data_IF_952339197047
#
_entry.id   IF_952339197047
#
_cell.length_a   1.000
_cell.length_b   1.000
_cell.length_c   1.000
_cell.angle_alpha   90.00
_cell.angle_beta   90.00
_cell.angle_gamma   90.00
#
_symmetry.space_group_name_H-M   'P 1'
#
loop_
_entity.id
_entity.type
_entity.pdbx_description
1 polymer ?
#
# COMPACT_ATOMS: atom_id res chain seq x y z
N UNK A 1 15.41 0.80 5.13
CA UNK A 1 15.80 1.02 3.62
C UNK A 1 15.38 2.27 3.28
N UNK A 2 16.35 3.27 2.82
CA UNK A 2 15.70 4.28 2.15
C UNK A 2 14.65 4.36 0.61
N UNK A 3 13.83 5.39 0.63
CA UNK A 3 12.83 5.12 -0.47
C UNK A 3 13.89 4.93 -1.97
N UNK A 4 14.83 5.61 -1.78
CA UNK A 4 16.08 5.66 -3.09
C UNK A 4 16.67 3.82 -3.60
N UNK A 5 16.64 3.31 -2.26
CA UNK A 5 17.34 2.21 -2.17
C UNK A 5 15.96 1.23 -2.15
N UNK A 6 15.00 1.48 -2.47
CA UNK A 6 14.08 0.50 -2.44
C UNK A 6 14.02 0.25 -3.80
N UNK A 7 13.50 1.46 -4.66
CA UNK A 7 13.59 2.11 -5.89
C UNK A 7 14.39 1.22 -7.03
N UNK A 8 15.80 1.20 -6.74
CA UNK A 8 17.29 0.85 -6.89
C UNK A 8 17.04 -0.61 -7.00
N UNK A 9 16.43 -1.34 -5.65
CA UNK A 9 16.44 -2.72 -5.83
C UNK A 9 15.50 -3.47 -6.25
N UNK A 10 14.53 -2.98 -6.57
CA UNK A 10 12.99 -3.55 -7.11
C UNK A 10 13.42 -3.47 -8.92
N UNK A 11 13.73 -2.12 -9.13
CA UNK A 11 14.52 -1.96 -10.43
C UNK A 11 15.25 -3.08 -11.00
N UNK A 12 16.23 -3.10 -10.08
CA UNK A 12 16.96 -4.44 -10.36
C UNK A 12 16.26 -5.79 -10.58
N UNK A 13 15.73 -6.04 -9.29
CA UNK A 13 14.95 -7.17 -9.50
C UNK A 13 13.78 -7.65 -10.95
N UNK A 14 13.00 -6.63 -11.04
CA UNK A 14 12.65 -6.47 -12.33
C UNK A 14 13.37 -6.84 -13.69
N UNK A 15 14.80 -6.65 -13.97
CA UNK A 15 15.52 -6.36 -15.17
C UNK A 15 15.82 -7.47 -15.23
N UNK A 16 16.88 -8.21 -14.00
CA UNK A 16 17.06 -9.23 -13.73
C UNK A 16 16.46 -10.57 -14.33
N UNK A 17 15.11 -10.08 -14.26
CA UNK A 17 13.99 -11.50 -14.79
C UNK A 17 13.22 -10.86 -16.03
N UNK A 18 13.46 -9.87 -16.70
CA UNK A 18 12.81 -9.48 -17.71
C UNK A 18 11.97 -9.09 -17.45
N UNK A 19 11.08 -8.65 -16.11
CA UNK A 19 9.93 -8.39 -15.65
C UNK A 19 9.48 -6.90 -15.96
N UNK A 20 10.73 -6.16 -16.44
CA UNK A 20 10.53 -4.78 -17.44
C UNK A 20 9.78 -4.63 -18.46
N UNK A 21 9.09 -5.76 -18.71
CA UNK A 21 8.43 -6.17 -20.45
C UNK A 21 7.24 -6.58 -20.10
N UNK A 22 6.79 -6.51 -18.61
CA UNK A 22 5.06 -6.31 -18.14
C UNK A 22 4.60 -4.94 -18.86
N UNK A 23 3.23 -4.89 -19.14
CA UNK A 23 2.18 -3.67 -19.36
C UNK A 23 2.11 -3.29 -18.09
N UNK A 24 2.12 -1.88 -17.99
CA UNK A 24 1.86 -1.33 -16.39
C UNK A 24 0.80 -1.56 -15.89
N UNK A 25 -0.01 -1.89 -17.45
CA UNK A 25 -1.77 -2.41 -16.76
C UNK A 25 -2.03 -3.52 -15.93
N UNK A 26 -1.19 -4.21 -16.01
CA UNK A 26 -0.75 -5.78 -15.51
C UNK A 26 -0.22 -5.92 -13.81
N UNK A 27 0.63 -4.83 -13.89
CA UNK A 27 1.10 -4.53 -12.85
C UNK A 27 0.25 -3.26 -11.98
N UNK A 28 -0.72 -3.03 -12.05
CA UNK A 28 -1.84 -2.07 -11.76
C UNK A 28 -2.69 -2.97 -11.11
N UNK A 29 -3.40 -3.98 -12.18
CA UNK A 29 -4.44 -5.20 -11.95
C UNK A 29 -3.96 -5.77 -10.79
N UNK A 30 -2.45 -6.21 -10.72
CA UNK A 30 -2.30 -7.30 -9.77
C UNK A 30 -1.98 -6.42 -8.18
N UNK A 31 -1.28 -4.95 -8.56
CA UNK A 31 -1.61 -4.07 -7.38
C UNK A 31 -3.02 -4.19 -6.73
N UNK A 32 -3.90 -3.86 -7.36
CA UNK A 32 -5.29 -3.62 -6.71
C UNK A 32 -5.49 -5.45 -6.18
N UNK A 33 -5.47 -7.03 -6.91
CA UNK A 33 -5.45 -7.73 -6.18
C UNK A 33 -4.64 -7.83 -4.66
N UNK A 34 -3.35 -7.63 -4.50
CA UNK A 34 -3.01 -7.70 -3.68
C UNK A 34 -3.43 -6.51 -2.43
N UNK A 35 -4.02 -5.31 -2.91
CA UNK A 35 -4.58 -4.62 -1.79
C UNK A 35 -6.15 -5.24 -1.59
N UNK A 36 -6.72 -5.91 -2.51
CA UNK A 36 -7.71 -6.52 -1.93
C UNK A 36 -7.77 -7.86 -1.10
N UNK A 37 -6.17 -8.41 -0.69
CA UNK A 37 -5.77 -9.35 0.11
C UNK A 37 -5.36 -8.66 1.36
N UNK A 38 -5.15 -7.24 1.59
CA UNK A 38 -5.31 -6.59 2.92
C UNK A 38 -6.77 -6.41 3.12
N UNK A 39 -7.81 -6.31 2.46
CA UNK A 39 -9.16 -5.46 2.64
C UNK A 39 -9.69 -7.41 2.91
N UNK A 40 -9.37 -8.35 2.86
CA UNK A 40 -9.59 -9.55 3.47
C UNK A 40 -8.83 -9.86 4.62
N UNK A 41 -8.36 -9.75 5.46
CA UNK A 41 -7.33 -9.53 6.94
C UNK A 41 -8.43 -8.53 7.57
N UNK A 42 -8.83 -7.10 7.15
CA UNK A 42 -9.60 -6.19 7.43
C UNK A 42 -10.97 -6.69 8.02
N UNK A 43 -11.51 -7.23 6.85
CA UNK A 43 -12.84 -7.83 6.99
C UNK A 43 -13.18 -9.06 8.00
N UNK A 44 -11.89 -9.99 8.06
CA UNK A 44 -11.98 -11.07 9.20
C UNK A 44 -11.47 -10.82 10.43
N UNK A 45 -11.25 -9.44 10.20
CA UNK A 45 -10.87 -8.75 12.05
C UNK A 45 -11.77 -8.02 12.19
N UNK A 46 -12.92 -7.73 11.16
CA UNK A 46 -13.94 -7.03 11.89
C UNK A 46 -15.05 -7.94 12.07
N UNK A 47 -14.77 -9.23 11.78
CA UNK A 47 -15.82 -10.20 12.32
C UNK A 47 -16.87 -10.29 11.28
N UNK A 48 -16.80 -9.39 9.74
CA UNK A 48 -17.42 -9.84 8.84
C UNK A 48 -17.67 -11.11 8.03
N UNK A 49 -16.32 -11.69 7.74
CA UNK A 49 -15.78 -12.42 6.99
C UNK A 49 -15.14 -13.41 7.95
N UNK A 50 -16.09 -14.47 8.51
CA UNK A 50 -15.92 -15.67 9.42
C UNK A 50 -15.32 -16.97 9.18
N UNK A 51 -14.15 -17.33 9.49
CA UNK A 51 -13.11 -18.92 9.13
C UNK A 51 -14.52 -19.63 9.47
N UNK A 52 -14.89 -20.70 8.51
CA UNK A 52 -15.67 -21.52 8.70
C UNK A 52 -17.56 -21.36 9.15
N UNK A 53 -17.52 -20.42 8.89
CA UNK A 53 -19.13 -19.90 7.82
C UNK A 53 -19.20 -19.39 6.47
N UNK A 54 -18.64 -20.65 5.54
CA UNK A 54 -18.59 -20.11 4.65
C UNK A 54 -17.08 -19.31 3.77
N UNK A 55 -16.65 -18.81 4.88
CA UNK A 55 -15.08 -18.44 4.04
C UNK A 55 -13.90 -18.87 4.69
N UNK A 56 -13.07 -19.15 3.58
CA UNK A 56 -12.22 -19.78 4.07
C UNK A 56 -10.83 -19.06 4.82
N UNK A 57 -9.83 -19.46 5.81
CA UNK A 57 -9.13 -18.75 6.33
C UNK A 57 -7.98 -18.10 5.59
N UNK A 58 -7.87 -16.53 5.13
CA UNK A 58 -6.13 -16.31 5.00
C UNK A 58 -5.20 -17.05 5.81
N UNK A 59 -4.53 -17.75 4.50
CA UNK A 59 -3.12 -18.49 4.97
C UNK A 59 -1.78 -17.44 5.22
N UNK A 60 -2.14 -16.44 4.23
CA UNK A 60 -1.10 -15.41 3.90
C UNK A 60 -0.84 -14.62 5.28
N UNK A 61 0.26 -14.26 5.07
CA UNK A 61 0.86 -13.28 6.77
C UNK A 61 0.47 -11.80 5.60
N UNK A 62 -0.13 -11.12 6.71
CA UNK A 62 -0.68 -9.79 6.48
C UNK A 62 0.40 -8.59 5.99
N UNK A 63 1.78 -8.91 7.24
CA UNK A 63 3.05 -8.81 6.49
C UNK A 63 3.54 -8.53 4.92
N UNK A 64 3.46 -9.34 4.23
CA UNK A 64 3.53 -10.03 3.04
C UNK A 64 2.82 -9.54 2.40
N UNK A 65 1.37 -9.59 2.46
CA UNK A 65 0.45 -8.34 1.65
C UNK A 65 0.54 -7.03 1.70
N UNK A 66 1.58 -6.38 2.59
CA UNK A 66 1.76 -5.48 2.45
C UNK A 66 3.30 -4.69 2.15
N UNK A 67 3.75 -6.09 2.11
CA UNK A 67 5.49 -6.10 1.58
C UNK A 67 4.86 -6.17 -0.79
N UNK A 68 4.20 -6.93 -0.84
CA UNK A 68 3.85 -6.85 -2.16
C UNK A 68 3.22 -6.12 -2.72
N UNK A 69 2.11 -5.03 -1.79
CA UNK A 69 1.58 -3.67 -2.52
C UNK A 69 2.27 -2.95 -2.47
N UNK A 70 3.32 -2.63 -1.84
CA UNK A 70 4.74 -1.72 -1.43
C UNK A 70 5.40 -1.98 -2.94
N UNK A 71 5.63 -3.12 -3.36
CA UNK A 71 6.83 -3.60 -4.38
C UNK A 71 6.09 -3.29 -5.25
N UNK A 72 5.04 -3.50 -5.57
CA UNK A 72 4.10 -3.12 -7.00
C UNK A 72 3.90 -1.56 -6.83
N UNK A 73 3.45 -0.72 -6.26
CA UNK A 73 3.75 0.54 -6.04
C UNK A 73 4.67 1.33 -6.42
N UNK A 74 6.04 0.45 -5.83
CA UNK A 74 7.67 1.26 -6.31
C UNK A 74 7.79 0.87 -7.96
N UNK A 75 7.14 -0.77 -8.12
CA UNK A 75 7.87 -0.97 -9.56
C UNK A 75 6.94 0.44 -10.91
N UNK A 76 5.61 0.59 -10.49
CA UNK A 76 4.83 1.40 -11.03
C UNK A 76 5.68 2.94 -11.18
N UNK A 77 5.59 3.57 -9.78
CA UNK A 77 6.80 4.32 -9.39
C UNK A 77 7.97 4.58 -10.59
N UNK A 78 8.47 3.27 -10.64
CA UNK A 78 9.80 3.20 -11.44
C UNK A 78 9.78 3.25 -12.73
N UNK A 79 8.12 2.79 -13.26
CA UNK A 79 8.14 3.01 -14.70
C UNK A 79 7.28 4.36 -14.96
N UNK A 80 6.87 5.23 -14.10
CA UNK A 80 6.48 6.75 -14.40
C UNK A 80 7.50 7.41 -14.15
N UNK A 81 8.61 7.08 -13.62
CA UNK A 81 10.12 7.67 -13.61
C UNK A 81 9.89 8.93 -12.36
N UNK A 82 9.11 8.30 -11.42
CA UNK A 82 8.93 9.28 -10.36
C UNK A 82 9.70 9.15 -8.84
N UNK A 83 10.39 10.28 -8.48
CA UNK A 83 10.95 9.61 -7.57
C UNK A 83 10.13 10.18 -6.45
N UNK A 84 10.20 8.85 -5.57
CA UNK A 84 9.30 8.64 -4.42
C UNK A 84 9.28 9.37 -2.87
N UNK A 85 10.93 9.41 -2.87
CA UNK A 85 11.46 10.02 -1.51
C UNK A 85 10.74 11.94 -1.82
N UNK A 86 11.30 12.00 -3.33
CA UNK A 86 10.96 13.69 -3.13
C UNK A 86 9.68 13.99 -3.68
N UNK A 87 8.88 13.07 -3.90
CA UNK A 87 7.32 13.02 -4.18
C UNK A 87 6.82 13.39 -2.13
N UNK A 88 7.24 12.31 -1.81
CA UNK A 88 6.73 12.39 -0.71
C UNK A 88 7.14 13.74 0.82
N UNK A 89 8.39 14.32 0.47
CA UNK A 89 8.90 15.42 0.74
C UNK A 89 8.35 16.83 0.50
N UNK A 90 7.59 16.27 -0.81
CA UNK A 90 6.54 17.88 -1.29
C UNK A 90 5.30 17.64 -0.95
N UNK A 91 5.01 16.21 -0.63
CA UNK A 91 3.34 15.96 -0.12
C UNK A 91 3.30 16.20 1.10
N UNK A 92 3.95 16.06 1.89
CA UNK A 92 4.06 15.53 3.62
C UNK A 92 3.78 16.59 4.10
N UNK A 93 4.53 17.86 3.74
CA UNK A 93 4.55 19.38 4.61
C UNK A 93 2.79 19.99 4.09
N UNK A 94 2.59 19.67 2.37
CA UNK A 94 1.46 19.73 2.01
C UNK A 94 -0.07 19.50 2.72
N UNK A 95 0.21 18.03 3.12
CA UNK A 95 -1.05 17.50 3.85
C UNK A 95 -1.28 17.86 5.59
N UNK A 96 0.11 18.26 6.25
CA UNK A 96 0.43 18.99 7.27
C UNK A 96 -0.42 20.41 7.40
N UNK A 97 -0.14 20.83 6.62
CA UNK A 97 -1.20 22.62 6.17
C UNK A 97 -2.28 21.71 6.07
N UNK A 98 -2.70 21.27 5.16
CA UNK A 98 -4.08 20.76 5.07
C UNK A 98 -5.18 20.38 6.20
N UNK A 99 -3.98 19.63 6.77
CA UNK A 99 -5.14 19.07 8.00
C UNK A 99 -4.20 18.91 9.33
N UNK A 100 -4.58 19.98 10.00
CA UNK A 100 -3.87 20.60 11.24
C UNK A 100 -4.40 19.11 12.37
N UNK A 101 -3.32 19.50 13.18
CA UNK A 101 -3.67 17.86 14.18
C UNK A 101 -4.53 18.31 15.23
N UNK A 102 -4.97 19.60 15.37
CA UNK A 102 -5.37 20.09 16.43
C UNK A 102 -7.22 20.20 16.08
N UNK A 103 -7.63 20.28 15.21
CA UNK A 103 -8.64 20.46 13.85
C UNK A 103 -9.24 19.17 14.18
N UNK A 104 -8.63 18.14 13.56
CA UNK A 104 -8.91 16.58 13.88
C UNK A 104 -8.96 16.16 14.82
N UNK A 105 -7.98 16.11 16.19
CA UNK A 105 -8.56 15.67 17.64
C UNK A 105 -9.78 16.39 18.11
N UNK A 106 -10.04 17.71 17.63
CA UNK A 106 -11.30 18.18 18.68
C UNK A 106 -12.62 18.04 17.53
N UNK A 107 -12.16 17.77 16.57
CA UNK A 107 -13.76 16.98 15.99
C UNK A 107 -13.88 15.45 16.14
N UNK A 108 -12.98 14.93 16.83
CA UNK A 108 -12.87 13.46 17.25
C UNK A 108 -13.42 13.27 18.51
N UNK A 109 -12.82 14.21 19.45
CA UNK A 109 -13.49 13.87 21.04
C UNK A 109 -14.69 14.38 21.06
N UNK A 110 -15.49 14.53 20.30
CA UNK A 110 -17.11 14.47 20.06
C UNK A 110 -17.71 12.87 19.53
N UNK A 111 -16.89 12.49 19.39
CA UNK A 111 -17.41 10.84 18.45
C UNK A 111 -17.26 9.88 19.38
N UNK A 112 -16.42 9.89 20.62
CA UNK A 112 -15.86 8.75 21.87
C UNK A 112 -17.31 8.69 22.44
N UNK A 113 -18.54 9.21 22.52
CA UNK A 113 -19.15 9.17 23.45
C UNK A 113 -20.74 8.58 22.89
N UNK A 114 -20.90 7.18 22.88
CA UNK A 114 -22.11 6.23 22.28
C UNK A 114 -21.99 5.54 22.28
#
# INVERSE_FOLDING_TARGET
MRLSQLQERIRDFERRRSWDKFRDSLIYAHLIEEVTEIGRFILEREGYKRPGLGHSTNQDDIGSEFAQVLTLLVQLANRFDVDLEKALEVEIPKMEKRFPPELWRDALKGEGGG
#
